data_IF_935400991780
#
_entry.id   IF_935400991780
#
_cell.length_a   1.000
_cell.length_b   1.000
_cell.length_c   1.000
_cell.angle_alpha   90.00
_cell.angle_beta   90.00
_cell.angle_gamma   90.00
#
_symmetry.space_group_name_H-M   'P 1'
#
loop_
_entity.id
_entity.type
_entity.pdbx_description
1 polymer ?
#
# COMPACT_ATOMS: atom_id res chain seq x y z
N UNK A 1 -23.99 8.81 19.44
CA UNK A 1 -24.38 9.50 18.87
C UNK A 1 -24.95 9.61 18.59
N UNK A 2 -25.01 10.47 18.26
CA UNK A 2 -26.06 11.49 18.70
C UNK A 2 -27.05 11.45 17.89
N UNK A 3 -27.61 11.83 17.93
CA UNK A 3 -29.00 12.55 16.18
C UNK A 3 -28.19 13.83 16.17
N UNK A 4 -27.85 14.48 16.77
CA UNK A 4 -27.35 15.93 16.55
C UNK A 4 -26.65 15.95 14.81
N UNK A 5 -25.80 14.62 14.80
CA UNK A 5 -25.73 14.84 13.21
C UNK A 5 -25.85 14.24 12.27
N UNK A 6 -27.14 13.91 12.43
CA UNK A 6 -28.10 13.53 11.88
C UNK A 6 -29.00 14.68 11.33
N UNK A 7 -28.94 15.59 12.37
CA UNK A 7 -29.69 16.66 11.90
C UNK A 7 -29.27 17.84 11.34
N UNK A 8 -27.72 18.04 11.68
CA UNK A 8 -26.29 18.55 11.01
C UNK A 8 -26.31 18.07 10.04
N UNK A 9 -26.80 17.43 9.16
CA UNK A 9 -26.61 16.71 8.11
C UNK A 9 -26.10 17.74 6.75
N UNK A 10 -25.21 16.85 6.26
CA UNK A 10 -24.28 17.61 5.57
C UNK A 10 -23.82 16.51 4.13
N UNK A 11 -24.21 16.86 2.88
CA UNK A 11 -24.02 15.91 1.65
C UNK A 11 -22.55 15.54 1.52
N UNK A 12 -22.28 14.40 2.17
CA UNK A 12 -20.81 13.65 1.84
C UNK A 12 -20.67 12.74 0.56
N UNK A 13 -21.39 12.69 -0.29
CA UNK A 13 -21.77 12.12 -1.65
C UNK A 13 -20.68 12.55 -2.41
N UNK A 14 -19.80 11.17 -2.88
CA UNK A 14 -18.73 12.01 -3.50
C UNK A 14 -17.17 11.95 -3.23
N UNK A 15 -17.18 12.54 -1.55
CA UNK A 15 -16.22 12.83 -0.59
C UNK A 15 -15.45 11.65 -0.17
N UNK A 16 -14.10 11.30 -0.90
CA UNK A 16 -13.23 10.31 0.17
C UNK A 16 -13.62 9.87 1.33
N UNK A 17 -13.96 9.05 1.79
CA UNK A 17 -14.44 8.42 3.17
C UNK A 17 -13.28 7.82 3.80
N UNK A 18 -12.37 8.67 4.49
CA UNK A 18 -11.20 8.54 4.79
C UNK A 18 -11.19 7.66 6.25
N UNK A 19 -12.35 7.99 7.12
CA UNK A 19 -12.55 7.61 7.88
C UNK A 19 -13.15 5.96 8.05
N UNK A 20 -13.25 5.72 6.95
CA UNK A 20 -13.65 4.09 6.67
C UNK A 20 -12.34 3.30 7.19
N UNK A 21 -11.09 3.83 6.68
CA UNK A 21 -9.56 3.04 6.79
C UNK A 21 -9.47 2.31 8.01
N UNK A 22 -9.12 1.16 8.46
CA UNK A 22 -8.29 0.81 8.96
C UNK A 22 -6.89 1.40 10.27
N UNK A 23 -7.17 2.52 11.03
CA UNK A 23 -5.88 3.22 11.13
C UNK A 23 -5.13 2.64 11.92
N UNK A 24 -5.50 1.39 12.78
CA UNK A 24 -4.50 0.63 13.67
C UNK A 24 -3.59 -0.20 12.45
N UNK A 25 -4.00 -0.86 11.46
CA UNK A 25 -3.18 -1.57 10.66
C UNK A 25 -2.71 -0.63 9.26
N UNK A 26 -2.91 0.81 9.28
CA UNK A 26 -2.32 1.93 8.64
C UNK A 26 -1.04 2.35 9.32
N UNK A 27 -1.41 2.25 10.75
CA UNK A 27 0.51 2.62 11.62
C UNK A 27 1.11 1.52 11.42
N UNK A 28 0.85 0.47 11.46
CA UNK A 28 1.52 -0.72 10.90
C UNK A 28 2.19 -0.18 9.90
N UNK A 29 1.69 0.02 8.31
CA UNK A 29 2.47 0.37 6.99
C UNK A 29 2.95 1.78 7.66
N UNK A 30 2.82 2.74 8.13
CA UNK A 30 3.65 4.12 8.55
C UNK A 30 4.84 3.69 9.13
N UNK A 31 4.52 2.68 10.11
CA UNK A 31 6.07 1.77 10.96
C UNK A 31 7.10 1.57 9.82
N UNK A 32 6.66 1.04 8.83
CA UNK A 32 7.44 0.86 7.52
C UNK A 32 7.86 1.40 6.93
N UNK A 33 7.37 2.75 6.75
CA UNK A 33 7.96 3.99 6.02
C UNK A 33 9.15 4.48 6.97
N UNK A 34 8.61 4.44 8.38
CA UNK A 34 9.34 5.33 8.78
C UNK A 34 10.86 4.78 9.46
N UNK A 35 10.89 3.49 9.31
CA UNK A 35 11.87 2.78 8.75
C UNK A 35 12.94 2.54 7.84
N UNK A 36 11.95 3.01 6.70
CA UNK A 36 12.59 3.26 5.53
C UNK A 36 13.11 4.69 5.54
N UNK A 37 12.52 5.56 5.83
CA UNK A 37 13.02 6.92 6.27
C UNK A 37 14.46 7.21 6.87
N UNK A 38 14.24 6.24 7.91
CA UNK A 38 15.54 6.41 8.73
C UNK A 38 16.95 5.60 7.75
N UNK A 39 16.71 4.71 7.16
CA UNK A 39 17.40 3.84 6.21
C UNK A 39 17.89 4.54 4.99
N UNK A 40 17.03 5.18 4.34
CA UNK A 40 16.85 5.80 2.67
C UNK A 40 16.72 7.15 2.64
N UNK A 41 15.88 7.56 3.68
CA UNK A 41 16.08 9.27 3.56
C UNK A 41 14.23 9.54 3.35
N UNK A 42 13.59 10.17 3.95
CA UNK A 42 12.41 10.41 3.68
C UNK A 42 11.60 10.75 2.58
N UNK A 43 11.04 10.27 2.35
CA UNK A 43 10.33 9.90 0.53
C UNK A 43 10.98 9.85 -0.41
N UNK A 44 12.16 9.14 0.27
CA UNK A 44 13.16 8.40 -1.09
C UNK A 44 12.43 7.64 -1.97
N UNK A 45 11.17 6.88 -1.74
CA UNK A 45 10.03 6.12 -2.32
C UNK A 45 10.35 7.27 -3.64
N UNK A 46 9.69 8.29 -3.48
CA UNK A 46 9.29 8.94 -4.64
C UNK A 46 10.25 9.47 -6.01
N UNK A 47 11.20 9.07 -5.59
CA UNK A 47 12.00 9.23 -7.21
C UNK A 47 11.47 7.91 -7.78
N UNK A 48 11.10 7.36 -7.62
CA UNK A 48 10.84 5.84 -8.47
C UNK A 48 11.50 5.25 -8.55
N UNK A 49 10.78 4.07 -8.90
CA UNK A 49 12.23 2.57 -9.04
C UNK A 49 10.72 1.66 -10.18
N UNK A 50 11.58 0.74 -10.59
CA UNK A 50 10.75 -0.05 -11.60
C UNK A 50 9.72 -0.82 -10.61
N UNK A 51 8.43 -1.16 -11.43
CA UNK A 51 6.99 -1.52 -10.81
C UNK A 51 7.44 -3.01 -10.22
N UNK A 52 8.17 -4.11 -10.84
CA UNK A 52 8.82 -5.03 -10.72
C UNK A 52 9.61 -5.65 -9.25
N UNK A 53 10.27 -4.84 -8.94
CA UNK A 53 10.39 -4.36 -7.70
C UNK A 53 9.52 -4.84 -6.63
N UNK A 54 8.43 -3.98 -6.54
CA UNK A 54 7.74 -3.75 -5.68
C UNK A 54 7.07 -4.69 -5.75
N UNK A 55 6.42 -5.52 -6.87
CA UNK A 55 5.91 -6.60 -7.15
C UNK A 55 6.48 -7.25 -6.32
N UNK A 56 7.62 -7.74 -6.89
CA UNK A 56 8.20 -9.13 -6.22
C UNK A 56 8.77 -9.09 -4.63
N UNK A 57 9.07 -7.69 -4.07
CA UNK A 57 8.96 -7.13 -2.54
C UNK A 57 7.39 -7.73 -1.82
N UNK A 58 6.65 -7.38 -2.23
CA UNK A 58 5.45 -7.26 -1.60
C UNK A 58 4.82 -9.08 -1.86
N UNK A 59 5.33 -9.85 -2.90
CA UNK A 59 4.84 -11.17 -2.99
C UNK A 59 5.58 -11.76 -1.87
N UNK A 60 7.14 -11.48 -1.78
CA UNK A 60 7.93 -12.06 -0.69
C UNK A 60 7.72 -12.39 0.22
N UNK A 61 6.71 -11.02 0.77
CA UNK A 61 6.30 -10.93 1.78
C UNK A 61 5.17 -11.35 2.37
N UNK A 62 4.07 -11.13 1.90
CA UNK A 62 3.11 -12.15 1.54
C UNK A 62 2.94 -13.73 1.82
N UNK A 63 4.09 -14.23 0.72
CA UNK A 63 4.28 -15.53 1.23
C UNK A 63 5.07 -16.12 2.38
N UNK A 64 6.22 -14.90 2.93
CA UNK A 64 6.50 -15.66 4.23
C UNK A 64 5.56 -15.68 5.29
N UNK A 65 4.45 -14.46 5.31
CA UNK A 65 3.35 -14.52 6.12
C UNK A 65 2.95 -15.86 5.82
N UNK A 66 1.70 -16.03 4.71
CA UNK A 66 1.32 -17.24 4.44
C UNK A 66 1.70 -18.58 4.96
N UNK A 67 3.64 -18.48 5.07
CA UNK A 67 4.17 -19.74 5.30
C UNK A 67 4.19 -19.65 6.90
N UNK A 68 3.45 -18.91 7.63
CA UNK A 68 3.36 -18.87 9.14
C UNK A 68 4.38 -18.00 9.87
N UNK A 69 5.34 -17.08 8.99
CA UNK A 69 6.42 -15.85 9.84
C UNK A 69 5.78 -14.84 9.30
N UNK A 70 5.45 -14.73 11.11
CA UNK A 70 4.04 -13.05 10.76
C UNK A 70 5.24 -11.63 10.46
N UNK A 71 6.41 -11.53 10.98
CA UNK A 71 7.50 -10.38 10.88
C UNK A 71 8.16 -10.71 10.58
N UNK A 72 8.71 -9.50 9.55
CA UNK A 72 10.25 -10.09 8.76
C UNK A 72 10.97 -9.85 9.91
N UNK A 73 11.98 -10.59 9.72
CA UNK A 73 13.13 -10.88 10.99
C UNK A 73 14.35 -9.72 10.89
N UNK A 74 14.13 -9.22 9.51
CA UNK A 74 15.49 -8.23 9.40
C UNK A 74 14.90 -6.69 10.24
N UNK A 75 13.63 -6.60 9.77
CA UNK A 75 13.01 -5.38 10.89
C UNK A 75 12.13 -5.33 12.21
N UNK A 76 11.89 -6.73 12.25
CA UNK A 76 10.75 -6.85 13.25
C UNK A 76 9.32 -6.43 13.03
N UNK A 77 9.16 -6.10 11.66
CA UNK A 77 7.86 -5.27 11.31
C UNK A 77 6.76 -6.60 10.62
N UNK A 78 5.74 -6.44 10.35
CA UNK A 78 4.83 -7.40 9.90
C UNK A 78 5.40 -7.62 8.62
N UNK A 79 4.99 -8.48 8.12
CA UNK A 79 5.50 -8.96 6.99
C UNK A 79 4.08 -8.04 6.00
N UNK A 80 2.66 -8.20 6.57
CA UNK A 80 1.54 -7.50 5.75
C UNK A 80 2.27 -6.31 5.90
N UNK A 81 2.45 -5.48 6.76
CA UNK A 81 2.68 -4.02 6.70
C UNK A 81 3.76 -3.85 5.36
N UNK A 82 4.69 -4.48 5.33
CA UNK A 82 5.56 -4.88 4.57
C UNK A 82 5.07 -4.67 3.01
N UNK A 83 3.88 -5.34 2.47
CA UNK A 83 3.55 -5.79 1.44
C UNK A 83 2.33 -4.83 1.38
N UNK A 84 1.90 -4.16 2.39
CA UNK A 84 1.12 -2.78 2.45
C UNK A 84 1.70 -1.69 1.96
N UNK A 85 2.66 -1.73 2.66
CA UNK A 85 3.58 -0.13 1.98
C UNK A 85 4.27 -0.46 0.80
N UNK A 86 4.57 -1.83 -0.14
CA UNK A 86 4.87 -2.12 -1.44
C UNK A 86 3.47 -1.66 -2.02
N UNK A 87 2.38 -1.83 -1.74
CA UNK A 87 1.36 -1.56 -2.66
C UNK A 87 0.66 -0.13 -3.02
N UNK A 88 0.95 0.33 -1.48
CA UNK A 88 0.45 1.63 -1.59
C UNK A 88 2.15 2.60 -2.27
N UNK A 89 2.59 2.18 -2.72
CA UNK A 89 3.86 2.95 -3.45
C UNK A 89 3.48 2.55 -5.00
N UNK A 90 2.76 1.44 -5.32
CA UNK A 90 2.93 0.97 -6.51
C UNK A 90 1.45 2.22 -6.81
N UNK A 91 0.52 2.14 -5.86
CA UNK A 91 -0.75 3.02 -6.18
C UNK A 91 -0.35 4.57 -6.79
N UNK A 92 0.68 5.04 -5.77
CA UNK A 92 1.17 6.39 -5.95
C UNK A 92 1.79 6.36 -7.30
N UNK A 93 2.79 5.33 -7.45
CA UNK A 93 3.25 5.63 -8.70
C UNK A 93 2.40 5.44 -9.95
N UNK A 94 1.07 4.35 -10.07
CA UNK A 94 0.47 4.29 -11.21
C UNK A 94 -0.16 5.59 -11.36
N UNK A 95 -0.72 6.09 -10.25
CA UNK A 95 -1.80 7.60 -10.32
C UNK A 95 -0.64 8.55 -10.59
N UNK A 96 0.53 8.31 -10.61
CA UNK A 96 1.05 9.69 -10.46
C UNK A 96 2.40 9.73 -12.00
N UNK A 97 2.24 8.08 -12.71
CA UNK A 97 3.12 8.25 -13.64
C UNK A 97 4.86 8.08 -12.76
N UNK A 98 5.09 7.49 -12.31
CA UNK A 98 6.43 7.86 -11.27
C UNK A 98 6.82 6.13 -11.86
N UNK A 99 8.29 5.99 -11.96
CA UNK A 99 8.79 4.82 -11.82
C UNK A 99 9.06 3.91 -13.10
N UNK A 100 8.97 3.03 -13.41
CA UNK A 100 9.36 2.22 -14.88
C UNK A 100 7.92 0.99 -14.63
N UNK A 101 6.54 0.99 -15.54
CA UNK A 101 6.20 -0.19 -15.48
C UNK A 101 6.23 -1.12 -16.26
N UNK A 102 7.47 -1.64 -16.03
CA UNK A 102 7.53 -3.36 -16.60
C UNK A 102 7.45 -4.40 -16.40
N UNK A 103 6.45 -4.24 -16.19
CA UNK A 103 5.18 -5.64 -15.91
C UNK A 103 5.19 -6.37 -16.95
N UNK A 104 5.21 -7.77 -17.00
CA UNK A 104 5.27 -8.94 -18.39
C UNK A 104 4.02 -8.58 -18.67
N UNK A 105 3.26 -8.13 -19.82
CA UNK A 105 2.05 -8.05 -20.32
C UNK A 105 1.66 -9.36 -21.01
N UNK A 106 0.93 -10.22 -21.04
CA UNK A 106 0.89 -11.20 -21.49
C UNK A 106 -0.67 -10.40 -22.44
N UNK A 107 -0.81 -10.74 -23.81
CA UNK A 107 -2.39 -10.23 -24.36
C UNK A 107 -2.98 -11.26 -23.87
N UNK A 108 -4.29 -10.55 -23.54
CA UNK A 108 -5.44 -10.36 -22.95
C UNK A 108 -6.23 -10.95 -24.10
N UNK A 109 -6.91 -11.59 -23.84
CA UNK A 109 -8.41 -11.53 -25.40
C UNK A 109 -9.06 -10.85 -24.51
N UNK A 110 -9.76 -10.06 -25.54
CA UNK A 110 -10.61 -9.00 -24.83
C UNK A 110 -11.37 -9.25 -23.26
N UNK A 111 -11.78 -8.71 -23.13
CA UNK A 111 -12.52 -8.63 -21.91
C UNK A 111 -12.01 -9.68 -21.17
N UNK A 112 -11.51 -10.60 -21.14
CA UNK A 112 -11.33 -11.57 -20.57
C UNK A 112 -9.76 -11.85 -19.64
N UNK A 113 -10.21 -10.36 -18.95
CA UNK A 113 -9.13 -9.64 -18.04
C UNK A 113 -9.51 -10.01 -16.51
N UNK A 114 -10.73 -10.90 -16.63
CA UNK A 114 -11.44 -11.04 -14.95
C UNK A 114 -10.17 -11.99 -14.72
#
# INVERSE_FOLDING_TARGET
MSDVREKAVKFDGGKTRLELLPFDALSEVADVLAFGAQKYGEHNWCGGMRWSRLIGAALRHIFAWAMGQDKDPETGLSHLAHAGCCILFLIAYQRRGVGEDDRFKVPLSDGSSS
#
